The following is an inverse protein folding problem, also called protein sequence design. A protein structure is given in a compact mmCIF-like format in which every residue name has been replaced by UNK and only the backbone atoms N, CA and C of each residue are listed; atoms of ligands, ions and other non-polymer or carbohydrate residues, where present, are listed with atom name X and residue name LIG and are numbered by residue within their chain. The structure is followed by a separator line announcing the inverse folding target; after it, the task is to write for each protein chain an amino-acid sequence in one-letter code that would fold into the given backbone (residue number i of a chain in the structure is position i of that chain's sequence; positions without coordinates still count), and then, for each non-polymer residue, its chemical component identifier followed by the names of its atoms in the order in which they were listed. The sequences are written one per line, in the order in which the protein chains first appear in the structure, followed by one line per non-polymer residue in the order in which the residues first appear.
data_IF_317160137563
#
_entry.id   IF_317160137563
#
_cell.length_a   1.000
_cell.length_b   1.000
_cell.length_c   1.000
_cell.angle_alpha   90.00
_cell.angle_beta   90.00
_cell.angle_gamma   90.00
#
_symmetry.space_group_name_H-M   'P 1'
#
loop_
_entity.id
_entity.type
_entity.pdbx_description
1 polymer ?
#
# COMPACT_ATOMS: atom_id res chain seq x y z
N UNK A 1 34.24 1.76 31.51
CA UNK A 1 32.51 1.28 32.83
C UNK A 1 32.05 2.19 32.29
N UNK A 2 30.88 2.25 31.35
CA UNK A 2 30.04 3.10 30.94
C UNK A 2 28.86 2.25 30.31
N UNK A 3 27.67 2.32 31.49
CA UNK A 3 26.87 1.45 31.07
C UNK A 3 25.87 1.67 30.03
N UNK A 4 25.94 1.22 28.87
CA UNK A 4 24.63 1.64 27.67
C UNK A 4 24.01 1.34 28.23
N UNK A 5 22.56 1.72 28.14
CA UNK A 5 21.67 1.65 28.35
C UNK A 5 20.70 0.81 27.19
N UNK A 6 19.75 -0.24 27.92
CA UNK A 6 19.23 -1.28 27.46
C UNK A 6 17.76 -0.65 26.25
N UNK A 7 17.76 -1.56 25.31
CA UNK A 7 16.52 -1.06 24.62
C UNK A 7 15.72 -0.07 25.07
N UNK A 8 15.55 0.67 24.25
CA UNK A 8 14.32 1.37 23.42
C UNK A 8 13.65 0.61 22.41
N UNK A 9 12.36 0.22 22.40
CA UNK A 9 11.56 -0.17 21.49
C UNK A 9 11.53 0.41 20.03
N UNK A 10 11.56 0.19 19.11
CA UNK A 10 11.41 1.30 17.90
C UNK A 10 10.02 1.71 17.73
N UNK A 11 10.14 3.01 18.36
CA UNK A 11 8.88 3.83 18.63
C UNK A 11 8.57 3.96 17.08
N UNK A 12 6.80 2.71 16.88
CA UNK A 12 5.81 2.81 15.80
C UNK A 12 5.61 4.39 15.88
N UNK A 13 5.59 4.96 14.14
CA UNK A 13 5.21 5.99 13.94
C UNK A 13 3.53 6.26 14.50
N UNK A 14 3.34 7.69 14.75
CA UNK A 14 1.62 7.91 14.91
C UNK A 14 0.83 7.23 13.82
N UNK A 15 -0.35 6.68 15.01
CA UNK A 15 -1.32 6.00 14.52
C UNK A 15 -2.05 7.60 13.29
N UNK A 16 -1.58 7.46 11.91
CA UNK A 16 -2.57 8.51 11.10
C UNK A 16 -3.03 7.09 10.13
N UNK A 17 -4.61 6.53 10.59
CA UNK A 17 -5.33 5.60 10.20
C UNK A 17 -5.70 6.53 8.43
N UNK A 18 -5.94 5.53 7.68
CA UNK A 18 -6.06 6.23 6.17
C UNK A 18 -7.00 7.46 5.75
N UNK A 19 -6.81 8.47 5.79
CA UNK A 19 -7.03 9.83 5.64
C UNK A 19 -7.24 9.78 4.06
N UNK A 20 -8.34 9.42 3.12
CA UNK A 20 -8.51 9.50 1.78
C UNK A 20 -8.04 10.72 1.56
N UNK A 21 -7.69 11.18 0.50
CA UNK A 21 -7.92 12.38 -0.48
C UNK A 21 -9.12 13.19 -0.46
N UNK A 22 -9.30 14.04 0.62
CA UNK A 22 -10.74 14.72 0.14
C UNK A 22 -10.68 15.59 -1.13
N UNK A 23 -11.93 15.13 -1.51
CA UNK A 23 -12.08 16.50 -2.61
C UNK A 23 -11.72 17.81 -2.92
N UNK A 24 -10.36 18.18 -3.87
CA UNK A 24 -9.91 19.34 -4.14
C UNK A 24 -10.60 20.46 -3.71
N UNK A 25 -9.95 21.18 -2.50
CA UNK A 25 -10.59 21.97 -1.96
C UNK A 25 -11.36 23.34 -2.63
N UNK A 26 -10.88 23.28 -3.50
CA UNK A 26 -11.59 24.33 -4.80
C UNK A 26 -13.51 23.43 -5.01
N UNK A 27 -13.47 22.27 -5.65
CA UNK A 27 -14.11 21.56 -5.49
C UNK A 27 -16.03 21.98 -4.20
N UNK A 28 -15.23 22.16 -3.23
CA UNK A 28 -16.17 22.69 -2.02
C UNK A 28 -17.12 24.11 -1.97
N UNK A 29 -16.23 24.72 -3.31
CA UNK A 29 -17.02 26.44 -3.17
C UNK A 29 -18.13 26.41 -4.75
N UNK A 30 -18.19 24.99 -5.62
CA UNK A 30 -18.84 24.74 -6.55
C UNK A 30 -20.30 25.41 -6.54
N UNK A 31 -20.66 24.48 -5.25
CA UNK A 31 -22.71 25.27 -5.01
C UNK A 31 -22.72 26.63 -4.82
N UNK A 32 -21.34 27.12 -4.19
CA UNK A 32 -21.93 28.43 -3.49
C UNK A 32 -21.27 29.26 -4.99
N UNK A 33 -20.46 29.13 -5.73
CA UNK A 33 -20.63 30.21 -7.08
C UNK A 33 -21.48 29.43 -7.96
N UNK A 34 -21.57 28.29 -7.93
CA UNK A 34 -23.06 28.15 -8.95
C UNK A 34 -24.42 28.93 -8.38
N UNK A 35 -24.43 28.71 -7.38
CA UNK A 35 -25.78 29.69 -6.35
C UNK A 35 -25.58 31.31 -7.15
N UNK A 36 -24.03 31.81 -6.50
CA UNK A 36 -24.30 32.98 -7.07
C UNK A 36 -23.93 33.82 -8.75
N UNK A 37 -23.83 32.49 -9.75
CA UNK A 37 -23.82 33.06 -10.69
C UNK A 37 -25.17 32.96 -11.27
N UNK A 38 -26.07 32.42 -10.45
CA UNK A 38 -27.87 31.89 -11.08
C UNK A 38 -28.37 33.36 -10.69
N UNK A 39 -28.15 33.73 -9.20
CA UNK A 39 -28.45 35.13 -8.84
C UNK A 39 -28.30 36.39 -9.47
N UNK A 40 -26.71 36.08 -10.33
CA UNK A 40 -26.06 37.55 -11.16
C UNK A 40 -26.72 37.60 -12.25
N UNK A 41 -27.34 35.98 -13.04
CA UNK A 41 -27.87 35.94 -14.04
C UNK A 41 -29.57 36.56 -14.28
N UNK A 42 -29.84 35.85 -12.74
CA UNK A 42 -31.44 36.67 -12.30
C UNK A 42 -31.88 38.28 -12.65
N UNK A 43 -30.89 38.81 -12.37
CA UNK A 43 -30.62 40.44 -12.32
C UNK A 43 -30.47 40.83 -13.12
N UNK A 44 -29.71 39.85 -14.21
CA UNK A 44 -29.10 41.30 -15.27
C UNK A 44 -30.20 40.60 -16.33
N UNK A 45 -30.82 39.37 -16.56
CA UNK A 45 -32.04 39.30 -17.18
C UNK A 45 -33.16 39.63 -17.07
N UNK A 46 -33.32 40.50 -16.30
CA UNK A 46 -34.92 40.64 -15.82
C UNK A 46 -35.84 40.41 -16.68
N UNK A 47 -37.11 39.92 -16.44
CA UNK A 47 -37.82 39.66 -17.52
C UNK A 47 -38.26 38.30 -18.48
N UNK A 48 -37.35 38.24 -19.34
CA UNK A 48 -37.31 37.65 -20.23
C UNK A 48 -37.22 35.67 -20.52
N UNK A 49 -36.66 35.85 -18.74
CA UNK A 49 -36.23 33.92 -18.77
C UNK A 49 -36.25 33.95 -17.43
N UNK A 50 -36.82 32.92 -17.08
CA UNK A 50 -37.02 32.07 -15.93
C UNK A 50 -35.53 31.37 -15.00
N UNK A 51 -34.49 32.21 -15.03
CA UNK A 51 -33.28 31.60 -14.50
C UNK A 51 -33.37 30.86 -13.50
N UNK A 52 -34.36 31.11 -12.31
CA UNK A 52 -34.65 30.52 -11.09
C UNK A 52 -34.57 28.85 -11.40
N UNK A 53 -35.30 28.27 -12.38
CA UNK A 53 -35.31 26.80 -12.76
C UNK A 53 -34.55 26.37 -12.56
N UNK A 54 -32.81 26.98 -13.03
CA UNK A 54 -31.14 26.84 -12.73
C UNK A 54 -30.72 26.30 -11.57
N UNK A 55 -31.43 26.77 -10.33
CA UNK A 55 -31.20 26.02 -9.12
C UNK A 55 -31.65 24.53 -8.96
N UNK A 56 -32.19 24.22 -10.14
CA UNK A 56 -32.66 22.45 -9.76
C UNK A 56 -31.25 21.80 -10.13
N UNK A 57 -30.24 22.38 -10.26
CA UNK A 57 -28.73 21.71 -10.61
C UNK A 57 -28.01 21.91 -9.58
N UNK A 58 -28.39 22.58 -8.27
CA UNK A 58 -27.66 22.63 -6.67
C UNK A 58 -27.60 21.62 -6.49
N UNK A 59 -28.28 21.00 -5.87
CA UNK A 59 -28.45 19.64 -5.13
C UNK A 59 -27.74 18.45 -5.65
N UNK A 60 -27.41 18.35 -7.34
CA UNK A 60 -26.41 17.27 -7.93
C UNK A 60 -25.02 17.98 -7.57
N UNK A 61 -24.88 19.49 -7.66
CA UNK A 61 -23.51 19.56 -7.96
C UNK A 61 -22.72 19.61 -6.12
N UNK A 62 -24.24 20.00 -5.63
CA UNK A 62 -23.51 19.68 -4.00
C UNK A 62 -23.30 17.83 -3.43
N UNK A 63 -24.11 17.71 -4.35
CA UNK A 63 -23.60 15.69 -3.60
C UNK A 63 -22.06 15.49 -4.04
N UNK A 64 -21.25 15.73 -5.42
CA UNK A 64 -20.43 15.87 -5.69
C UNK A 64 -19.25 15.84 -4.41
N UNK A 65 -19.42 17.39 -3.64
CA UNK A 65 -19.01 17.76 -2.71
C UNK A 65 -18.61 16.83 -1.06
N UNK A 66 -20.10 17.15 -1.20
CA UNK A 66 -20.88 17.07 0.41
C UNK A 66 -21.49 15.58 0.48
N UNK A 67 -21.33 15.23 2.01
CA UNK A 67 -22.56 14.25 2.32
C UNK A 67 -23.53 14.29 2.63
N UNK A 68 -24.61 13.40 2.54
CA UNK A 68 -26.23 13.48 2.43
C UNK A 68 -26.99 14.83 3.05
N UNK A 69 -26.62 14.28 4.41
CA UNK A 69 -27.15 15.57 4.69
C UNK A 69 -27.04 17.23 4.23
N UNK A 70 -25.55 17.33 4.05
CA UNK A 70 -25.45 18.80 3.02
C UNK A 70 -26.20 18.88 2.10
N UNK A 71 -26.18 17.85 1.16
CA UNK A 71 -27.05 17.93 -0.20
C UNK A 71 -28.68 18.33 0.04
N UNK A 72 -29.20 17.40 1.56
CA UNK A 72 -30.07 18.11 1.68
C UNK A 72 -30.89 19.14 2.00
N UNK A 73 -29.59 20.08 2.85
CA UNK A 73 -29.57 21.41 3.42
C UNK A 73 -29.64 22.03 1.93
N UNK A 74 -28.54 22.17 0.62
CA UNK A 74 -28.63 22.75 -0.37
C UNK A 74 -29.73 22.45 -0.95
N UNK A 75 -30.86 21.15 -0.91
CA UNK A 75 -32.00 21.41 -1.80
C UNK A 75 -32.85 21.97 -0.97
N UNK A 76 -33.37 22.04 0.47
CA UNK A 76 -33.91 23.14 0.90
C UNK A 76 -33.27 24.54 0.62
N UNK A 77 -32.24 24.46 0.39
CA UNK A 77 -31.72 26.08 0.09
C UNK A 77 -32.44 26.40 -1.22
N UNK A 78 -32.50 25.56 -2.15
CA UNK A 78 -32.64 26.01 -3.17
C UNK A 78 -33.99 26.25 -3.78
N UNK A 79 -35.15 25.32 -3.17
CA UNK A 79 -36.28 25.66 -3.64
C UNK A 79 -36.86 26.69 -1.98
N UNK A 80 -36.24 27.34 -1.26
CA UNK A 80 -36.59 28.25 -0.20
C UNK A 80 -35.88 29.23 -1.57
N UNK A 81 -35.06 29.30 -2.30
CA UNK A 81 -34.70 30.67 -2.61
C UNK A 81 -35.46 30.74 -4.47
N UNK A 82 -36.12 29.29 -5.01
CA UNK A 82 -36.76 29.54 -5.99
C UNK A 82 -37.98 30.17 -5.41
N UNK A 83 -38.96 29.74 -4.61
CA UNK A 83 -39.81 30.10 -4.10
C UNK A 83 -39.68 31.84 -3.48
N UNK A 84 -39.06 32.35 -2.68
CA UNK A 84 -38.68 33.93 -2.39
C UNK A 84 -38.45 34.61 -4.16
N UNK A 85 -37.78 34.07 -4.85
CA UNK A 85 -37.79 34.76 -6.06
C UNK A 85 -39.05 34.51 -6.75
N UNK A 86 -39.74 33.74 -6.94
CA UNK A 86 -41.34 33.61 -7.03
C UNK A 86 -42.26 34.40 -6.85
N UNK A 87 -41.86 34.54 -5.04
CA UNK A 87 -42.54 35.63 -4.13
C UNK A 87 -42.44 37.23 -4.74
N UNK A 88 -41.43 37.74 -4.63
CA UNK A 88 -40.92 38.51 -4.86
C UNK A 88 -41.14 38.89 -6.76
N UNK A 89 -41.46 38.25 -7.33
CA UNK A 89 -41.95 38.63 -8.61
C UNK A 89 -43.43 38.54 -8.70
N UNK A 90 -44.01 38.13 -7.70
CA UNK A 90 -45.63 37.93 -7.70
C UNK A 90 -46.12 36.71 -8.43
N UNK A 91 -46.00 35.49 -8.99
CA UNK A 91 -45.64 34.65 -9.53
C UNK A 91 -46.06 33.09 -8.96
N UNK A 92 -46.59 33.11 -8.00
CA UNK A 92 -46.55 32.25 -6.56
C UNK A 92 -47.77 31.38 -6.82
N UNK A 93 -47.52 30.57 -7.31
CA UNK A 93 -48.71 29.22 -7.26
C UNK A 93 -49.03 29.06 -9.17
N UNK A 94 -48.33 29.89 -9.72
CA UNK A 94 -47.99 29.38 -11.10
C UNK A 94 -47.86 28.11 -11.97
N UNK A 95 -47.88 26.90 -12.31
CA UNK A 95 -48.17 25.64 -12.76
C UNK A 95 -46.46 25.53 -12.75
N UNK A 96 -46.01 26.28 -13.58
CA UNK A 96 -44.14 26.25 -14.14
C UNK A 96 -43.40 26.30 -12.89
N UNK A 97 -43.38 27.33 -11.51
CA UNK A 97 -43.42 27.41 -10.43
C UNK A 97 -43.11 26.34 -9.75
N UNK A 98 -44.27 25.70 -9.56
CA UNK A 98 -44.68 24.25 -8.95
C UNK A 98 -43.96 23.26 -9.71
N UNK A 99 -43.76 23.22 -10.92
CA UNK A 99 -43.41 22.03 -11.15
C UNK A 99 -41.66 22.65 -11.03
N UNK A 100 -41.26 23.36 -11.02
CA UNK A 100 -39.82 23.67 -10.44
C UNK A 100 -39.36 23.12 -9.11
N UNK A 101 -40.13 23.74 -8.35
CA UNK A 101 -39.96 23.15 -7.16
C UNK A 101 -39.82 21.83 -7.07
N UNK A 102 -40.89 20.83 -7.57
CA UNK A 102 -40.77 19.66 -7.75
C UNK A 102 -39.67 19.21 -8.09
N UNK A 103 -39.80 19.07 -9.40
CA UNK A 103 -38.56 18.78 -9.96
C UNK A 103 -37.12 18.77 -9.05
N UNK A 104 -36.81 20.33 -8.28
CA UNK A 104 -36.07 20.54 -7.84
C UNK A 104 -36.05 19.31 -6.50
N UNK A 105 -36.82 18.77 -6.12
CA UNK A 105 -37.35 18.06 -5.24
C UNK A 105 -36.69 16.73 -5.40
N UNK A 106 -37.62 16.25 -6.45
CA UNK A 106 -36.84 15.18 -6.85
C UNK A 106 -35.52 14.99 -7.11
N UNK A 107 -35.32 15.76 -7.78
CA UNK A 107 -33.90 15.61 -8.44
C UNK A 107 -32.66 15.85 -6.61
N UNK A 108 -33.16 16.32 -5.58
CA UNK A 108 -32.30 16.49 -4.35
C UNK A 108 -32.47 15.45 -3.85
N UNK A 109 -33.92 14.63 -3.72
CA UNK A 109 -33.78 13.36 -3.03
C UNK A 109 -33.08 11.95 -3.93
N UNK A 110 -33.03 12.31 -5.27
CA UNK A 110 -32.05 11.35 -6.07
C UNK A 110 -30.63 11.52 -5.66
N UNK A 111 -30.04 13.27 -5.34
CA UNK A 111 -28.85 13.78 -5.25
C UNK A 111 -28.45 13.11 -3.86
N UNK A 112 -29.63 13.28 -3.02
CA UNK A 112 -29.28 12.70 -1.59
C UNK A 112 -29.02 11.07 -1.09
N UNK A 113 -29.60 10.54 -2.20
CA UNK A 113 -29.60 8.91 -2.29
C UNK A 113 -28.43 8.18 -2.71
N UNK A 114 -28.01 9.27 -3.82
CA UNK A 114 -26.62 8.99 -4.60
C UNK A 114 -25.48 9.53 -3.54
N UNK A 115 -25.49 10.46 -3.29
CA UNK A 115 -24.52 10.92 -1.73
C UNK A 115 -24.99 9.48 -0.67
N UNK A 116 -25.73 9.54 -0.06
CA UNK A 116 -25.66 8.06 0.69
C UNK A 116 -25.09 7.11 0.61
N UNK A 117 -25.42 6.89 -0.44
CA UNK A 117 -24.84 5.20 -1.20
C UNK A 117 -23.21 5.36 -1.35
N UNK A 118 -22.65 6.43 -1.76
CA UNK A 118 -21.34 7.05 -1.98
C UNK A 118 -20.63 6.65 -0.82
N UNK A 119 -21.28 7.47 0.07
CA UNK A 119 -20.79 7.36 1.98
C UNK A 119 -21.07 6.41 2.41
N UNK A 120 -21.46 5.66 2.22
CA UNK A 120 -21.73 4.28 2.67
C UNK A 120 -20.97 2.75 1.86
N UNK A 121 -20.43 3.17 0.34
CA UNK A 121 -19.39 2.10 -0.33
C UNK A 121 -18.01 3.07 0.45
N UNK A 122 -17.71 4.07 0.38
CA UNK A 122 -16.52 4.67 0.83
C UNK A 122 -16.12 4.53 2.28
N UNK A 123 -17.08 4.45 3.41
CA UNK A 123 -17.17 3.78 4.57
C UNK A 123 -16.81 2.23 4.75
N UNK A 124 -17.09 1.57 3.83
CA UNK A 124 -17.08 -0.01 3.74
C UNK A 124 -15.77 -0.35 3.47
N UNK A 125 -15.00 0.51 2.64
CA UNK A 125 -13.88 0.40 1.93
C UNK A 125 -12.76 0.75 2.98
N UNK A 126 -12.83 2.02 4.00
CA UNK A 126 -12.28 2.27 5.04
C UNK A 126 -12.04 1.32 5.95
N UNK A 127 -13.29 0.74 6.57
CA UNK A 127 -13.22 -0.43 7.03
C UNK A 127 -12.18 -1.74 6.90
N UNK A 128 -12.70 -2.15 5.60
CA UNK A 128 -12.08 -2.98 5.03
C UNK A 128 -10.78 -2.90 5.00
N UNK A 129 -10.32 -1.98 4.31
CA UNK A 129 -8.95 -1.75 4.75
C UNK A 129 -8.26 -1.69 6.11
N UNK A 130 -8.80 -1.06 7.04
CA UNK A 130 -8.58 -1.07 8.16
C UNK A 130 -8.26 -2.00 9.24
N UNK A 131 -8.90 -3.37 8.67
CA UNK A 131 -9.28 -4.93 8.97
C UNK A 131 -7.80 -6.09 8.42
N UNK A 132 -7.76 -5.00 7.01
CA UNK A 132 -6.69 -6.04 6.07
C UNK A 132 -5.36 -5.28 6.42
N UNK A 133 -5.32 -3.99 7.04
CA UNK A 133 -3.83 -3.84 7.88
C UNK A 133 -3.63 -4.48 9.02
N UNK A 134 -4.56 -4.48 10.14
CA UNK A 134 -4.65 -4.85 10.97
C UNK A 134 -3.98 -6.81 10.73
N UNK A 135 -5.17 -7.20 10.27
CA UNK A 135 -4.08 -8.75 9.69
C UNK A 135 -2.86 -8.70 8.92
N UNK A 136 -2.30 -7.54 8.50
CA UNK A 136 -1.31 -7.94 8.19
C UNK A 136 -0.27 -7.60 8.56
N UNK A 137 -0.54 -6.56 9.66
CA UNK A 137 0.54 -6.59 10.62
C UNK A 137 0.85 -7.64 11.98
N UNK A 138 -0.54 -8.46 11.67
CA UNK A 138 -0.72 -9.37 12.65
C UNK A 138 0.17 -11.07 12.14
N UNK A 139 0.20 -10.90 11.25
CA UNK A 139 0.76 -11.93 9.73
C UNK A 139 2.09 -11.32 10.12
N UNK A 140 2.78 -10.27 9.83
CA UNK A 140 4.19 -10.18 9.86
C UNK A 140 4.63 -9.31 10.93
N UNK A 141 4.84 -10.69 12.20
CA UNK A 141 5.48 -10.31 12.97
C UNK A 141 6.71 -9.68 13.13
N UNK A 142 7.14 -9.17 14.07
CA UNK A 142 7.99 -8.49 14.29
C UNK A 142 9.20 -9.33 14.22
N UNK A 143 10.46 -9.12 13.24
CA UNK A 143 11.48 -10.14 13.40
C UNK A 143 12.64 -9.71 14.43
N UNK A 144 12.65 -11.12 15.37
CA UNK A 144 13.93 -10.62 16.62
C UNK A 144 14.98 -10.41 16.13
N UNK A 145 15.38 -9.84 16.83
CA UNK A 145 16.99 -9.04 17.20
C UNK A 145 17.70 -9.90 15.68
N UNK A 146 18.28 -10.95 16.80
CA UNK A 146 18.90 -12.23 16.56
C UNK A 146 17.80 -13.46 16.33
N UNK A 147 18.22 -14.26 15.04
CA UNK A 147 17.56 -15.79 14.89
C UNK A 147 18.49 -16.46 14.53
N UNK A 148 18.49 -17.39 15.08
CA UNK A 148 20.00 -18.53 15.18
C UNK A 148 21.12 -17.99 15.11
N UNK A 149 21.92 -17.91 13.80
CA UNK A 149 23.66 -17.65 13.63
C UNK A 149 23.38 -16.09 12.79
N UNK A 150 22.39 -15.10 12.71
CA UNK A 150 22.16 -14.26 12.39
C UNK A 150 21.65 -13.06 13.09
N UNK A 151 22.09 -11.82 12.58
CA UNK A 151 21.22 -10.24 13.37
C UNK A 151 20.05 -10.25 12.27
N UNK A 152 19.10 -9.80 12.38
CA UNK A 152 18.45 -9.48 11.59
C UNK A 152 17.24 -8.20 12.19
N UNK A 153 17.22 -7.18 10.82
CA UNK A 153 16.20 -6.21 11.19
C UNK A 153 14.91 -6.48 10.15
N UNK A 154 13.59 -5.87 10.33
CA UNK A 154 12.91 -5.55 9.49
C UNK A 154 12.07 -4.62 9.43
N UNK A 155 11.53 -4.08 8.50
CA UNK A 155 10.74 -2.62 8.68
C UNK A 155 9.38 -3.30 7.41
N UNK A 156 7.51 -2.88 7.85
CA UNK A 156 6.62 -2.98 7.18
C UNK A 156 6.54 -1.72 7.00
N UNK A 157 6.20 -0.91 6.04
CA UNK A 157 5.41 0.45 5.68
C UNK A 157 4.11 0.50 4.77
N UNK A 158 2.73 0.82 5.08
CA UNK A 158 1.77 0.57 4.40
C UNK A 158 2.24 1.63 3.57
N UNK A 159 1.42 1.41 2.58
CA UNK A 159 1.07 2.61 1.38
C UNK A 159 -0.20 3.74 1.76
N UNK A 160 0.25 4.97 1.31
CA UNK A 160 -0.39 6.15 1.98
C UNK A 160 -1.42 6.56 1.34
N UNK A 161 -1.38 6.75 0.07
CA UNK A 161 -2.32 6.68 -1.04
C UNK A 161 -3.74 6.44 -0.95
N UNK A 162 -4.08 5.85 0.23
CA UNK A 162 -5.81 5.56 0.36
C UNK A 162 -6.19 4.20 -0.63
N UNK A 163 -4.85 3.59 -0.61
CA UNK A 163 -5.18 2.25 -1.66
C UNK A 163 -5.26 1.18 -0.91
N UNK A 164 -5.79 0.06 -0.91
CA UNK A 164 -5.84 -1.04 -0.59
C UNK A 164 -4.53 -1.57 0.16
N UNK A 165 -4.37 -2.14 1.21
CA UNK A 165 -3.07 -2.72 1.95
C UNK A 165 -2.67 -3.68 1.01
N UNK A 166 -1.88 -3.67 0.35
CA UNK A 166 -0.72 -4.45 -0.35
C UNK A 166 -0.57 -6.25 -0.11
N UNK A 167 0.34 -7.02 -0.89
CA UNK A 167 0.79 -8.07 -0.90
C UNK A 167 1.95 -8.48 -0.33
N UNK A 168 2.52 -7.36 -0.03
CA UNK A 168 4.31 -7.66 0.44
C UNK A 168 3.87 -8.46 1.75
N UNK A 169 5.06 -9.33 1.89
CA UNK A 169 5.20 -9.76 2.60
C UNK A 169 6.74 -10.48 3.50
N UNK A 170 7.38 -11.01 4.14
CA UNK A 170 8.50 -11.45 4.93
C UNK A 170 8.38 -12.28 6.00
N UNK A 171 9.18 -13.19 6.41
CA UNK A 171 9.66 -14.07 7.42
C UNK A 171 10.81 -14.30 7.34
N UNK A 172 11.38 -14.59 8.87
CA UNK A 172 12.15 -15.74 8.72
C UNK A 172 12.39 -16.46 10.01
N UNK A 173 13.19 -18.03 9.63
CA UNK A 173 13.15 -18.75 10.48
C UNK A 173 14.55 -19.39 11.14
N UNK A 174 14.89 -19.73 11.90
CA UNK A 174 16.00 -20.45 12.17
C UNK A 174 15.65 -22.12 12.24
N UNK A 175 16.43 -22.60 11.16
CA UNK A 175 16.15 -24.10 11.25
C UNK A 175 17.34 -25.18 11.42
N UNK A 176 16.66 -26.60 11.20
CA UNK A 176 17.87 -27.45 11.21
C UNK A 176 19.09 -26.95 10.04
N UNK A 177 19.30 -27.01 9.22
CA UNK A 177 19.83 -26.87 8.43
C UNK A 177 20.62 -25.24 8.01
N UNK A 178 20.02 -24.17 9.28
CA UNK A 178 20.26 -22.97 8.75
C UNK A 178 19.32 -22.13 8.95
N UNK A 179 19.44 -20.58 9.00
CA UNK A 179 18.39 -19.39 8.85
C UNK A 179 18.07 -19.58 7.59
N UNK A 180 16.32 -19.69 6.90
CA UNK A 180 15.97 -19.31 6.02
C UNK A 180 14.78 -17.96 5.91
N UNK A 181 15.41 -17.60 5.08
CA UNK A 181 14.16 -16.28 5.11
C UNK A 181 13.23 -16.44 3.76
N UNK A 182 12.10 -15.31 3.59
CA UNK A 182 11.52 -15.36 2.55
C UNK A 182 11.42 -13.94 2.64
N UNK A 183 10.78 -13.04 1.34
CA UNK A 183 10.43 -11.77 0.85
C UNK A 183 9.50 -11.98 -0.60
N UNK A 184 8.74 -11.25 -0.24
CA UNK A 184 8.07 -11.04 -1.96
C UNK A 184 6.82 -10.45 -1.98
N UNK A 185 6.38 -10.37 -2.78
CA UNK A 185 4.64 -9.46 -2.74
C UNK A 185 4.20 -10.09 -4.03
N UNK A 186 2.49 -10.06 -3.38
CA UNK A 186 1.91 -10.70 -3.54
C UNK A 186 1.14 -9.79 -5.15
N UNK A 187 0.53 -10.45 -6.48
CA UNK A 187 -0.15 -10.04 -6.84
C UNK A 187 -1.71 -9.63 -6.82
N UNK A 188 -1.76 -8.23 -6.04
CA UNK A 188 -3.10 -7.75 -5.87
C UNK A 188 -3.06 -7.01 -4.50
N UNK A 189 -4.85 -6.32 -4.11
CA UNK A 189 -4.30 -5.70 -3.16
C UNK A 189 -5.71 -6.04 -1.99
N UNK A 190 -5.74 -5.70 -0.94
CA UNK A 190 -7.03 -5.76 -0.06
C UNK A 190 -7.03 -7.30 0.39
N UNK A 191 -8.21 -7.29 1.12
CA UNK A 191 -8.76 -8.35 1.41
C UNK A 191 -7.80 -10.07 1.55
N UNK A 192 -8.07 -10.15 0.19
CA UNK A 192 -7.26 -11.06 -0.78
C UNK A 192 -6.25 -11.72 -0.66
N UNK A 193 -5.30 -10.09 -1.62
CA UNK A 193 -3.93 -10.30 -1.26
C UNK A 193 -2.90 -10.52 0.40
N UNK A 194 -4.54 -10.06 1.50
CA UNK A 194 -3.93 -10.24 2.83
C UNK A 194 -4.14 -11.97 2.96
N UNK A 195 -4.73 -12.37 2.55
CA UNK A 195 -5.71 -14.37 2.77
C UNK A 195 -4.17 -14.79 1.90
N UNK A 196 -3.97 -14.11 1.17
CA UNK A 196 -2.87 -15.02 -0.24
C UNK A 196 -1.70 -15.13 0.80
N UNK A 197 -1.15 -13.67 0.87
CA UNK A 197 0.00 -13.93 2.40
C UNK A 197 -0.26 -14.83 3.18
N UNK A 198 -1.15 -14.75 4.10
CA UNK A 198 -1.54 -15.70 5.29
C UNK A 198 -1.07 -17.24 4.77
N UNK A 199 -1.73 -17.64 3.35
CA UNK A 199 -1.34 -19.00 2.62
C UNK A 199 0.08 -18.90 2.54
N UNK A 200 0.88 -17.64 2.01
CA UNK A 200 2.37 -18.22 1.76
C UNK A 200 3.22 -18.35 2.80
N UNK A 201 3.30 -17.68 3.64
CA UNK A 201 3.55 -17.17 5.29
C UNK A 201 3.60 -18.89 5.75
N UNK A 202 1.79 -19.32 6.04
CA UNK A 202 1.64 -20.67 6.39
C UNK A 202 2.67 -21.70 6.13
N UNK A 203 2.55 -21.37 5.15
CA UNK A 203 3.56 -22.93 4.16
C UNK A 203 5.28 -22.52 4.47
N UNK A 204 5.44 -21.44 4.28
CA UNK A 204 6.68 -20.85 4.33
C UNK A 204 7.52 -21.64 5.90
N UNK A 205 6.39 -20.85 7.24
CA UNK A 205 6.99 -21.53 8.17
C UNK A 205 6.87 -23.19 8.80
N UNK A 206 6.29 -23.63 7.52
CA UNK A 206 6.08 -25.10 7.94
C UNK A 206 7.35 -25.71 7.02
N UNK A 207 7.46 -25.54 5.68
CA UNK A 207 8.63 -26.23 4.85
C UNK A 207 9.72 -25.29 4.91
N UNK A 208 9.95 -24.48 5.57
CA UNK A 208 11.27 -23.87 6.12
C UNK A 208 11.97 -24.85 7.48
N UNK A 209 11.18 -25.82 7.88
CA UNK A 209 11.89 -26.81 8.37
C UNK A 209 12.24 -27.99 7.81
N UNK A 210 11.24 -28.60 6.90
CA UNK A 210 11.41 -29.89 6.35
C UNK A 210 11.85 -30.11 4.82
N UNK A 211 11.90 -28.92 4.06
CA UNK A 211 12.57 -28.93 2.91
C UNK A 211 13.67 -29.14 2.72
N UNK A 212 14.39 -29.76 2.02
CA UNK A 212 15.45 -30.30 1.84
C UNK A 212 16.65 -28.79 1.44
N UNK A 213 16.34 -28.28 0.25
CA UNK A 213 16.98 -27.48 -0.17
C UNK A 213 15.61 -25.84 -0.48
N UNK A 214 16.34 -25.42 -0.91
CA UNK A 214 15.69 -24.10 -1.32
C UNK A 214 14.43 -24.28 -2.38
N UNK A 215 15.14 -24.61 -3.76
CA UNK A 215 13.95 -25.76 -5.07
C UNK A 215 12.75 -26.35 -4.51
N UNK A 216 12.91 -27.34 -3.34
CA UNK A 216 12.10 -27.97 -2.75
C UNK A 216 11.58 -27.42 -1.95
N UNK A 217 11.85 -26.05 -1.12
CA UNK A 217 10.69 -25.58 -0.23
C UNK A 217 9.89 -24.54 -1.30
N UNK A 218 10.48 -24.09 -2.64
CA UNK A 218 9.89 -22.91 -3.63
C UNK A 218 8.53 -24.24 -4.01
N UNK A 219 9.05 -25.18 -4.60
CA UNK A 219 7.60 -25.93 -4.86
C UNK A 219 6.82 -26.40 -4.32
N UNK A 220 7.11 -26.18 -2.91
CA UNK A 220 6.25 -26.42 -1.82
C UNK A 220 5.15 -24.72 -1.84
N UNK A 221 5.85 -24.36 -2.09
CA UNK A 221 5.07 -22.41 -1.91
C UNK A 221 4.17 -22.70 -2.83
N UNK A 222 5.02 -23.15 -4.67
CA UNK A 222 4.06 -23.10 -5.72
C UNK A 222 2.92 -23.56 -5.58
N UNK A 223 2.94 -24.85 -4.98
CA UNK A 223 1.58 -26.30 -5.14
C UNK A 223 0.84 -25.03 -3.98
N UNK A 224 1.03 -24.26 -3.07
CA UNK A 224 0.05 -24.09 -2.16
C UNK A 224 -0.69 -22.70 -3.00
N UNK A 225 0.58 -22.14 -3.93
CA UNK A 225 -0.31 -20.82 -4.34
C UNK A 225 -1.36 -21.56 -5.60
N UNK A 226 -0.79 -22.51 -6.15
CA UNK A 226 -1.81 -23.52 -7.33
C UNK A 226 -3.30 -23.72 -6.84
N UNK A 227 -3.15 -24.43 -5.47
CA UNK A 227 -4.60 -24.74 -4.69
C UNK A 227 -5.04 -23.33 -4.43
N UNK A 228 -4.61 -22.19 -3.77
CA UNK A 228 -5.20 -21.38 -3.63
C UNK A 228 -6.12 -20.77 -4.55
N UNK A 229 -5.51 -20.70 -5.89
CA UNK A 229 -5.81 -20.19 -7.22
C UNK A 229 -7.05 -20.99 -7.86
N UNK A 230 -6.93 -22.45 -7.23
CA UNK A 230 -8.17 -23.41 -7.78
C UNK A 230 -9.31 -23.18 -6.52
N UNK A 231 -9.22 -22.89 -5.42
CA UNK A 231 -10.21 -21.99 -4.50
C UNK A 231 -10.75 -20.93 -4.75
N UNK A 232 -9.83 -19.93 -4.88
CA UNK A 232 -10.25 -18.88 -5.43
C UNK A 232 -10.03 -18.63 -7.10
N UNK A 233 -11.09 -18.87 -7.90
CA UNK A 233 -11.12 -18.80 -9.54
C UNK A 233 -10.34 -17.83 -9.64
N UNK A 234 -8.92 -17.20 -9.88
CA UNK A 234 -7.93 -16.74 -10.65
C UNK A 234 -6.44 -17.38 -10.67
N UNK A 235 -6.76 -17.45 -12.72
CA UNK A 235 -5.80 -17.69 -12.88
C UNK A 235 -4.47 -17.29 -12.90
N UNK A 236 -4.96 -15.79 -12.59
CA UNK A 236 -3.74 -15.10 -12.57
C UNK A 236 -3.00 -14.74 -11.38
N UNK A 237 -3.53 -15.66 -10.11
CA UNK A 237 -2.54 -15.29 -9.08
C UNK A 237 -1.21 -15.76 -8.75
N UNK A 238 -0.28 -14.78 -8.47
CA UNK A 238 1.20 -15.23 -7.82
C UNK A 238 1.44 -13.71 -7.41
N UNK A 239 2.72 -14.83 -6.79
CA UNK A 239 4.12 -13.92 -6.14
C UNK A 239 5.34 -13.66 -6.49
N UNK A 240 5.61 -12.07 -6.26
CA UNK A 240 7.32 -12.22 -6.69
C UNK A 240 7.72 -13.09 -5.29
N UNK A 241 8.67 -13.28 -5.03
CA UNK A 241 9.56 -14.05 -3.96
C UNK A 241 10.98 -14.45 -3.89
N UNK A 242 12.29 -13.89 -2.90
CA UNK A 242 13.26 -14.55 -2.94
C UNK A 242 13.28 -15.16 -1.73
N UNK A 243 13.64 -16.09 -2.02
CA UNK A 243 13.79 -17.03 -0.93
C UNK A 243 15.43 -17.29 -0.98
N UNK A 244 15.90 -17.38 0.87
CA UNK A 244 17.12 -17.34 1.51
C UNK A 244 17.29 -18.64 2.13
N UNK A 245 18.99 -19.02 2.10
CA UNK A 245 18.69 -20.10 3.32
C UNK A 245 20.71 -19.85 3.23
N UNK A 246 20.87 -19.56 4.67
CA UNK A 246 21.97 -19.32 5.52
C UNK A 246 22.48 -20.68 5.55
N UNK A 247 23.80 -21.21 5.72
CA UNK A 247 24.22 -22.38 6.32
C UNK A 247 24.36 -22.52 7.74
N UNK A 248 24.39 -23.23 8.69
CA UNK A 248 24.61 -23.38 10.15
C UNK A 248 25.40 -22.01 11.06
N UNK A 249 26.14 -21.84 10.13
CA UNK A 249 27.68 -20.85 10.65
C UNK A 249 27.24 -19.37 9.74
N UNK A 250 26.27 -19.40 9.24
CA UNK A 250 25.94 -18.18 8.24
C UNK A 250 27.64 -17.82 7.70
N UNK A 251 28.45 -18.62 7.23
CA UNK A 251 29.19 -18.41 6.50
C UNK A 251 29.07 -18.42 4.54
N UNK A 252 27.85 -18.88 4.45
CA UNK A 252 27.25 -19.16 2.90
C UNK A 252 25.81 -18.72 3.26
N UNK A 253 25.46 -17.97 1.86
CA UNK A 253 24.19 -17.32 1.40
C UNK A 253 23.56 -18.31 0.17
N UNK A 254 22.62 -18.94 0.34
CA UNK A 254 22.02 -19.24 -1.05
C UNK A 254 20.50 -18.66 -1.05
N UNK A 255 20.57 -18.25 -2.25
CA UNK A 255 19.14 -17.72 -3.12
C UNK A 255 18.43 -18.57 -3.91
N UNK A 256 17.05 -18.22 -4.17
CA UNK A 256 16.32 -18.55 -5.65
C UNK A 256 15.53 -17.31 -5.58
N UNK A 257 15.96 -16.29 -6.69
CA UNK A 257 14.70 -15.50 -7.17
C UNK A 257 13.76 -15.56 -7.90
N UNK A 258 12.45 -15.63 -7.76
CA UNK A 258 11.23 -15.75 -8.14
C UNK A 258 10.21 -14.42 -8.86
N UNK A 259 11.48 -13.82 -9.71
CA UNK A 259 10.92 -12.54 -10.30
C UNK A 259 10.44 -11.45 -9.32
N UNK A 260 11.46 -11.50 -8.02
CA UNK A 260 11.47 -10.23 -7.27
C UNK A 260 12.56 -9.44 -7.34
N UNK A 261 13.02 -8.40 -6.46
CA UNK A 261 13.86 -7.27 -6.57
C UNK A 261 14.91 -8.20 -6.23
N UNK A 262 16.43 -7.51 -6.92
CA UNK A 262 17.54 -8.45 -6.56
C UNK A 262 17.68 -7.80 -4.98
N UNK A 263 18.58 -8.99 -4.44
CA UNK A 263 19.03 -8.17 -2.80
C UNK A 263 20.41 -7.60 -2.35
N UNK A 264 20.85 -6.93 -2.31
CA UNK A 264 21.43 -5.88 -1.83
C UNK A 264 22.83 -6.18 -0.85
N UNK A 265 23.49 -6.44 -1.26
CA UNK A 265 25.27 -6.76 -0.35
C UNK A 265 26.22 -5.71 -0.18
N UNK A 266 25.90 -5.25 1.17
CA UNK A 266 26.55 -4.42 1.46
C UNK A 266 27.80 -5.46 2.42
N UNK A 267 29.19 -5.17 1.74
CA UNK A 267 30.36 -5.32 2.23
C UNK A 267 31.45 -4.67 2.49
N UNK A 268 32.41 -4.73 3.17
CA UNK A 268 33.64 -3.75 3.03
C UNK A 268 33.63 -2.56 2.50
N UNK A 269 32.99 -2.22 2.80
CA UNK A 269 32.20 -0.04 2.37
C UNK A 269 31.87 -0.96 0.67
N UNK A 270 31.82 -1.67 -0.16
CA UNK A 270 31.24 -1.69 -1.66
C UNK A 270 29.67 -1.95 -0.80
N UNK A 271 28.39 -1.40 -2.28
CA UNK A 271 27.09 -1.47 -2.33
C UNK A 271 27.04 -2.15 -3.62
N UNK A 272 26.78 -3.39 -3.56
CA UNK A 272 26.15 -3.99 -4.88
C UNK A 272 25.00 -5.17 -4.80
N UNK A 273 24.20 -5.13 -5.89
CA UNK A 273 23.18 -6.24 -6.19
C UNK A 273 23.77 -7.70 -6.11
N UNK A 274 22.89 -8.35 -6.16
CA UNK A 274 23.42 -9.73 -5.56
C UNK A 274 22.40 -10.06 -7.07
N UNK A 275 22.65 -10.44 -8.35
CA UNK A 275 22.34 -10.74 -9.16
C UNK A 275 22.26 -12.29 -9.37
N UNK A 276 21.12 -13.45 -9.92
CA UNK A 276 21.08 -14.45 -10.15
C UNK A 276 19.89 -15.06 -11.29
N UNK A 277 20.39 -16.77 -11.68
CA UNK A 277 19.52 -17.09 -12.74
C UNK A 277 18.22 -16.57 -12.56
N UNK A 278 17.33 -16.19 -13.21
CA UNK A 278 15.90 -15.59 -13.03
C UNK A 278 15.23 -17.14 -13.00
N UNK A 279 14.32 -17.25 -12.49
CA UNK A 279 13.49 -18.14 -12.59
C UNK A 279 11.42 -17.15 -12.20
N UNK A 280 10.63 -18.07 -12.65
CA UNK A 280 9.44 -17.40 -13.12
C UNK A 280 8.71 -16.95 -11.20
N UNK A 281 7.91 -15.88 -11.08
CA UNK A 281 7.19 -15.73 -10.08
C UNK A 281 6.37 -17.13 -9.91
N UNK A 282 5.75 -17.28 -8.28
CA UNK A 282 5.49 -18.30 -7.44
C UNK A 282 4.05 -18.49 -7.91
N UNK A 283 3.37 -19.51 -8.58
CA UNK A 283 2.00 -19.73 -9.29
C UNK A 283 2.31 -19.66 -10.54
N UNK A 284 3.58 -19.30 -11.15
CA UNK A 284 3.55 -19.21 -12.82
C UNK A 284 4.02 -20.36 -13.37
N UNK A 285 4.98 -21.05 -12.72
CA UNK A 285 5.69 -22.27 -12.86
C UNK A 285 5.01 -23.38 -13.66
N UNK A 286 3.72 -23.32 -13.89
CA UNK A 286 3.21 -24.13 -15.07
C UNK A 286 3.66 -23.90 -16.51
N UNK A 287 4.33 -22.58 -16.51
CA UNK A 287 4.33 -21.44 -17.89
C UNK A 287 6.00 -21.72 -18.49
N UNK A 288 6.63 -22.36 -17.51
CA UNK A 288 8.22 -22.85 -17.44
C UNK A 288 7.73 -24.38 -17.98
N UNK A 289 8.74 -24.94 -18.98
CA UNK A 289 8.99 -26.05 -19.62
C UNK A 289 9.59 -26.99 -18.43
N UNK A 290 8.99 -27.01 -17.04
CA UNK A 290 9.75 -28.30 -16.28
C UNK A 290 11.37 -27.60 -15.52
N UNK A 291 11.33 -26.74 -15.74
CA UNK A 291 13.11 -26.23 -15.17
C UNK A 291 12.86 -25.50 -14.13
N UNK A 292 13.37 -26.85 -12.91
CA UNK A 292 13.58 -26.57 -11.64
C UNK A 292 14.78 -25.32 -11.52
N UNK A 293 14.07 -23.80 -10.54
CA UNK A 293 15.12 -22.91 -10.00
C UNK A 293 15.89 -22.95 -9.72
N UNK A 294 17.12 -22.58 -10.45
CA UNK A 294 17.97 -22.83 -10.00
C UNK A 294 19.03 -21.86 -9.06
N UNK A 295 19.31 -22.25 -8.06
CA UNK A 295 19.54 -21.73 -6.84
C UNK A 295 21.05 -21.73 -7.06
N UNK A 296 21.86 -20.03 -6.39
CA UNK A 296 23.04 -20.07 -6.54
C UNK A 296 23.31 -19.47 -4.95
N UNK A 297 24.73 -19.51 -5.14
CA UNK A 297 25.29 -19.06 -3.43
C UNK A 297 26.32 -18.16 -3.36
N UNK A 298 26.18 -17.10 -2.43
CA UNK A 298 27.45 -16.18 -2.27
C UNK A 298 28.21 -16.38 -0.83
N UNK A 299 29.43 -15.84 -0.79
CA UNK A 299 30.52 -15.97 0.42
C UNK A 299 29.38 -14.99 1.46
N UNK A 300 29.00 -15.11 2.32
CA UNK A 300 28.65 -14.17 3.80
C UNK A 300 29.43 -14.58 4.37
N UNK A 301 29.90 -12.94 5.00
CA UNK A 301 31.02 -13.12 5.78
C UNK A 301 30.98 -11.90 6.75
N UNK A 302 31.81 -12.25 8.33
CA UNK A 302 31.32 -10.93 9.12
C UNK A 302 31.77 -9.80 8.70
N UNK A 303 30.83 -8.59 8.74
CA UNK A 303 30.33 -7.55 8.47
C UNK A 303 30.01 -7.19 7.05
N UNK A 304 29.13 -8.08 6.59
CA UNK A 304 28.27 -8.46 5.35
C UNK A 304 27.02 -8.50 6.02
N UNK A 305 26.38 -7.09 4.99
CA UNK A 305 24.80 -6.85 5.15
C UNK A 305 24.32 -7.47 4.13
N UNK A 306 23.37 -8.30 4.12
CA UNK A 306 22.39 -8.38 2.84
C UNK A 306 21.01 -7.66 3.55
N UNK A 307 20.31 -6.97 2.31
CA UNK A 307 19.35 -6.63 2.50
C UNK A 307 18.33 -6.77 1.33
N UNK A 308 17.36 -7.16 2.00
CA UNK A 308 15.63 -7.53 0.99
C UNK A 308 15.10 -6.42 0.99
N UNK A 309 14.54 -6.42 -0.33
CA UNK A 309 13.43 -5.06 -0.54
C UNK A 309 12.24 -5.68 -1.05
N UNK A 310 10.94 -4.98 -1.19
CA UNK A 310 9.89 -5.15 -2.18
C UNK A 310 10.32 -3.89 -3.59
N UNK A 311 8.98 -4.10 -4.36
CA UNK A 311 9.25 -3.14 -5.38
C UNK A 311 9.03 -1.90 -4.83
N UNK A 312 8.08 -1.56 -3.73
CA UNK A 312 7.11 -0.22 -3.47
C UNK A 312 8.56 0.35 -3.13
N UNK A 313 9.55 0.13 -2.55
CA UNK A 313 10.97 0.88 -1.99
C UNK A 313 11.61 1.12 -3.13
N UNK A 314 11.91 0.25 -4.16
CA UNK A 314 12.76 1.00 -5.58
C UNK A 314 11.86 1.81 -6.76
N UNK A 315 10.64 1.06 -6.42
CA UNK A 315 9.38 1.80 -7.16
C UNK A 315 8.76 3.28 -6.87
N UNK A 316 9.29 3.41 -5.58
CA UNK A 316 8.93 4.92 -5.06
C UNK A 316 9.75 6.16 -5.58
N UNK A 317 8.73 7.24 -5.88
CA UNK A 317 8.94 7.97 -7.39
C UNK A 317 9.32 9.26 -6.41
N UNK A 318 10.05 10.27 -6.94
CA UNK A 318 9.85 11.76 -5.98
C UNK A 318 9.12 12.49 -7.01
N UNK A 319 8.62 13.45 -6.77
CA UNK A 319 7.97 14.63 -7.80
C UNK A 319 8.11 14.94 -8.96
N UNK A 320 9.84 14.47 -9.67
CA UNK A 320 10.13 14.49 -11.00
C UNK A 320 9.54 13.25 -12.29
N UNK A 321 9.04 12.01 -10.65
CA UNK A 321 8.79 11.22 -11.17
C UNK A 321 10.11 9.65 -10.89
N UNK A 322 11.51 10.31 -10.57
CA UNK A 322 12.34 9.36 -10.59
C UNK A 322 11.91 8.26 -10.00
N UNK A 323 12.34 6.97 -9.45
CA UNK A 323 12.58 5.99 -8.86
C UNK A 323 13.65 5.87 -7.87
N UNK A 324 13.77 5.43 -6.90
CA UNK A 324 14.80 5.23 -5.48
C UNK A 324 15.65 4.77 -5.92
N UNK A 325 16.87 5.96 -6.19
CA UNK A 325 17.98 5.11 -6.39
C UNK A 325 18.71 4.32 -5.20
N UNK A 326 18.07 3.52 -5.19
CA UNK A 326 18.66 2.34 -3.63
C UNK A 326 20.17 2.18 -3.42
N UNK A 327 20.67 1.79 -4.83
CA UNK A 327 21.79 1.32 -4.47
C UNK A 327 22.56 2.28 -3.95
N UNK A 328 22.68 3.66 -5.01
CA UNK A 328 23.45 4.92 -5.17
C UNK A 328 23.14 5.59 -3.60
N UNK A 329 22.23 5.84 -2.87
CA UNK A 329 21.96 6.50 -1.50
C UNK A 329 22.65 5.80 -0.59
N UNK A 330 22.53 3.76 -0.70
CA UNK A 330 23.25 3.26 -0.08
C UNK A 330 24.47 3.31 0.13
N UNK A 331 25.51 3.25 -1.21
CA UNK A 331 27.19 3.38 -1.26
C UNK A 331 27.07 5.10 -0.70
N UNK A 332 26.36 6.07 -0.87
CA UNK A 332 26.90 6.91 -0.47
C UNK A 332 26.97 7.17 1.22
N UNK A 333 25.74 6.26 1.77
CA UNK A 333 25.61 6.48 3.38
C UNK A 333 26.65 5.49 3.82
N UNK A 334 27.19 4.26 3.43
CA UNK A 334 27.86 3.38 4.29
C UNK A 334 29.13 3.17 3.00
N UNK A 335 29.61 3.60 1.78
CA UNK A 335 31.12 3.51 1.58
C UNK A 335 31.82 4.15 2.39
N UNK A 336 33.20 3.56 2.44
CA UNK A 336 34.61 4.07 3.61
C UNK A 336 34.08 3.94 4.88
N UNK A 337 32.93 3.34 5.24
CA UNK A 337 32.64 3.50 6.62
C UNK A 337 32.90 2.08 7.48
N UNK A 338 32.55 1.83 8.17
CA UNK A 338 32.46 0.99 9.59
C UNK A 338 31.47 0.38 8.64
N UNK A 339 31.51 -1.83 8.28
CA UNK A 339 30.47 -2.22 8.68
C UNK A 339 28.81 -1.87 9.10
N UNK A 340 28.15 -1.36 8.70
CA UNK A 340 26.84 -1.34 9.07
C UNK A 340 26.13 -2.49 10.27
N UNK A 341 25.15 -2.19 10.87
CA UNK A 341 23.99 -3.28 11.07
C UNK A 341 23.04 -3.35 10.87
N UNK A 342 22.63 -4.76 10.63
CA UNK A 342 20.91 -4.80 10.10
C UNK A 342 20.16 -3.48 10.34
N UNK A 343 20.17 -3.34 11.75
CA UNK A 343 18.80 -2.03 12.28
C UNK A 343 19.62 -0.79 11.40
N UNK A 344 20.62 -0.47 11.06
CA UNK A 344 21.34 1.19 11.13
C UNK A 344 21.02 1.07 9.47
N UNK A 345 20.65 -0.06 8.84
CA UNK A 345 20.52 -0.29 7.17
C UNK A 345 18.88 0.13 7.28
N UNK A 346 17.96 -0.18 8.05
CA UNK A 346 16.81 -0.64 8.02
C UNK A 346 16.53 1.35 8.22
N UNK A 347 17.13 1.83 9.40
CA UNK A 347 16.56 2.79 10.08
C UNK A 347 17.36 4.21 9.19
N UNK A 348 18.21 3.92 8.36
CA UNK A 348 18.55 4.80 7.39
C UNK A 348 17.13 5.03 6.27
N UNK A 349 17.24 3.89 5.26
CA UNK A 349 15.90 3.95 4.08
C UNK A 349 14.69 4.37 5.10
N UNK A 350 14.45 3.95 6.45
CA UNK A 350 12.97 4.44 6.36
C UNK A 350 13.08 5.84 7.21
N UNK A 351 14.44 6.45 7.05
CA UNK A 351 14.41 8.07 7.22
C UNK A 351 14.51 8.71 6.23
N UNK A 352 15.31 7.84 5.05
CA UNK A 352 15.42 8.45 3.70
C UNK A 352 14.55 8.57 2.65
N UNK A 353 13.61 7.65 2.80
CA UNK A 353 12.35 7.24 1.68
C UNK A 353 11.54 8.50 1.77
N UNK A 354 10.98 9.07 2.79
CA UNK A 354 9.84 9.88 2.90
C UNK A 354 10.59 11.13 2.56
N UNK A 355 11.89 11.34 2.32
CA UNK A 355 13.00 12.65 1.91
C UNK A 355 12.80 12.49 0.54
N UNK A 356 12.39 11.04 -0.38
CA UNK A 356 12.81 11.46 -1.75
C UNK A 356 10.76 10.91 -2.52
N UNK A 357 10.47 10.39 -1.98
CA UNK A 357 8.79 10.18 -1.92
C UNK A 357 8.03 10.81 -1.07
N UNK A 358 7.13 11.57 -1.25
CA UNK A 358 6.13 12.82 -0.77
C UNK A 358 5.10 11.29 -0.13
N UNK A 359 4.33 10.35 -1.40
CA UNK A 359 3.50 9.73 -1.19
C UNK A 359 4.25 8.33 -1.50
N UNK A 360 3.65 7.36 -1.45
CA UNK A 360 3.99 6.01 -1.34
C UNK A 360 2.28 5.35 -2.10
N UNK A 361 3.11 4.68 -3.09
CA UNK A 361 1.87 4.02 -4.11
C UNK A 361 1.81 2.75 -3.59
N UNK A 362 2.80 2.15 -3.37
CA UNK A 362 2.90 0.63 -2.52
C UNK A 362 3.21 0.39 -1.45
N UNK A 363 3.07 -0.71 -0.93
CA UNK A 363 3.41 -0.70 0.43
C UNK A 363 5.01 -1.39 0.40
N UNK A 364 5.84 -1.12 1.36
CA UNK A 364 6.97 -1.15 1.52
C UNK A 364 7.87 -1.85 2.55
N UNK A 365 7.87 -3.52 2.07
CA UNK A 365 8.97 -4.44 2.74
C UNK A 365 10.30 -4.28 2.96
N UNK A 366 10.94 -4.61 4.12
CA UNK A 366 12.61 -4.75 4.35
C UNK A 366 13.12 -5.60 5.09
N UNK A 367 14.01 -6.53 4.81
CA UNK A 367 14.65 -7.25 5.54
C UNK A 367 16.34 -6.90 5.51
N UNK A 368 16.78 -6.89 6.59
CA UNK A 368 18.33 -6.78 6.60
C UNK A 368 18.70 -7.56 7.49
N UNK A 369 19.70 -8.74 7.13
CA UNK A 369 20.21 -9.89 7.44
C UNK A 369 22.23 -9.88 7.86
N UNK A 370 22.43 -9.90 9.04
CA UNK A 370 23.74 -9.86 9.21
C UNK A 370 24.40 -10.91 9.80
N UNK A 371 25.44 -11.82 9.57
CA UNK A 371 25.95 -13.02 10.77
C UNK A 371 26.23 -12.31 11.62
N UNK A 372 25.92 -13.20 12.69
CA UNK A 372 25.83 -12.80 14.39
C UNK A 372 27.25 -13.41 14.79
N UNK A 373 28.14 -12.21 14.93
CA UNK A 373 29.68 -12.95 15.02
C UNK A 373 29.99 -13.76 16.80
N UNK A 374 29.85 -14.99 16.47
CA UNK A 374 30.55 -16.00 17.66
C UNK A 374 32.07 -15.90 17.37
N UNK A 375 32.74 -15.73 17.90
CA UNK A 375 34.24 -16.44 18.03
C UNK A 375 33.99 -18.20 18.08
#
# INVERSE_FOLDING_TARGET
MRRTRPDEPLALAPEDGFRQAAPPAWMRWLPFVYVAFVLLLEVTLQEEWAVSFFLIALPAIAAYAYGPVAVAAFTVLAIVLECAIAAVAHHLGENHHVTADIATALVGVLSTALAAHRSHQERSLVHANSVAEALMRALLRPVPHQVGHVLAASLYRPSEAGTMVGGDLFDIRATHVGERAIIGDVRGKGLQAVRTVAAILGSFREAAYEAEDLPALAARLERRLTREAEEIPDEELFATALLIEFDRLAHRVTLTNHGHVEPVLISCGEVRTLEGPPALPLGLGGLAAAERPVAWSHRFTRGDVLLLVTDGLVEARDTSGDFYPLVDRLRHRFADRPAPGPADVVNFLNTDLPRHARNLHDDVAMLAIAPHGHL
#
